data_IF_515659937453
#
_entry.id   IF_515659937453
#
_cell.length_a   1.000
_cell.length_b   1.000
_cell.length_c   1.000
_cell.angle_alpha   90.00
_cell.angle_beta   90.00
_cell.angle_gamma   90.00
#
_symmetry.space_group_name_H-M   'P 1'
#
loop_
_entity.id
_entity.type
_entity.pdbx_description
1 polymer ?
#
# COMPACT_ATOMS: atom_id res chain seq x y z
N UNK A 1 2.17 18.65 -35.14
CA UNK A 1 3.21 19.42 -34.07
C UNK A 1 3.25 18.71 -33.09
N UNK A 2 4.37 17.95 -33.10
CA UNK A 2 5.22 17.08 -31.78
C UNK A 2 5.61 18.45 -30.93
N UNK A 3 5.41 18.00 -29.22
CA UNK A 3 5.43 19.15 -27.85
C UNK A 3 7.07 19.44 -28.20
N UNK A 4 7.25 20.54 -28.34
CA UNK A 4 8.54 21.12 -28.09
C UNK A 4 9.24 20.98 -27.24
N UNK A 5 10.54 20.08 -27.09
CA UNK A 5 11.22 20.27 -26.32
C UNK A 5 12.24 20.84 -25.26
N UNK A 6 11.52 21.58 -24.25
CA UNK A 6 11.93 22.82 -23.36
C UNK A 6 13.00 22.41 -22.94
N UNK A 7 14.50 23.01 -23.63
CA UNK A 7 15.39 23.06 -23.33
C UNK A 7 15.33 23.76 -22.21
N UNK A 8 16.04 23.29 -21.16
CA UNK A 8 16.36 23.50 -19.47
C UNK A 8 17.33 24.54 -19.85
N UNK A 9 16.97 26.16 -19.86
CA UNK A 9 18.74 26.83 -19.95
C UNK A 9 18.91 27.29 -18.33
N UNK A 10 20.06 26.31 -18.66
CA UNK A 10 21.40 26.96 -16.94
C UNK A 10 21.67 27.86 -17.46
N UNK A 11 21.08 29.06 -16.83
CA UNK A 11 21.49 30.69 -16.69
C UNK A 11 22.60 30.30 -15.66
N UNK A 12 23.41 31.21 -15.26
CA UNK A 12 24.79 30.96 -14.52
C UNK A 12 24.10 31.70 -13.09
N UNK A 13 22.92 32.36 -12.81
CA UNK A 13 22.31 32.86 -11.77
C UNK A 13 21.54 31.58 -11.52
N UNK A 14 21.25 30.42 -11.72
CA UNK A 14 20.64 29.60 -10.80
C UNK A 14 21.65 29.26 -9.72
N UNK A 15 21.07 28.69 -8.96
CA UNK A 15 21.70 28.44 -7.66
C UNK A 15 22.22 27.13 -7.80
N UNK A 16 21.89 26.28 -8.88
CA UNK A 16 22.24 24.96 -9.32
C UNK A 16 23.21 25.09 -9.98
N UNK A 17 23.76 26.72 -10.69
CA UNK A 17 25.06 26.64 -11.55
C UNK A 17 26.32 27.08 -10.71
N UNK A 18 26.93 26.22 -10.56
CA UNK A 18 27.86 26.59 -9.79
C UNK A 18 29.53 26.84 -10.32
N UNK A 19 29.23 28.45 -9.98
CA UNK A 19 30.28 29.32 -10.61
C UNK A 19 31.65 28.61 -10.71
N UNK A 20 31.91 28.34 -9.97
CA UNK A 20 33.98 27.67 -9.83
C UNK A 20 33.60 26.02 -9.35
N UNK A 21 34.42 25.09 -10.28
CA UNK A 21 34.27 23.82 -9.92
C UNK A 21 35.99 23.79 -9.46
N UNK A 22 35.97 23.58 -7.88
CA UNK A 22 37.48 23.04 -7.62
C UNK A 22 37.42 21.59 -7.44
N UNK A 23 38.90 21.19 -7.68
CA UNK A 23 38.91 19.69 -8.11
C UNK A 23 39.85 19.78 -7.00
N UNK A 24 39.72 18.43 -5.70
CA UNK A 24 40.32 18.18 -4.76
C UNK A 24 40.89 16.48 -4.69
N UNK A 25 42.23 16.79 -5.20
CA UNK A 25 42.80 15.71 -5.42
C UNK A 25 42.26 14.27 -4.64
N UNK A 26 42.35 14.56 -2.80
CA UNK A 26 41.95 14.10 -1.46
C UNK A 26 40.29 13.61 -1.85
N UNK A 27 39.62 14.46 -1.96
CA UNK A 27 37.94 14.23 -2.21
C UNK A 27 38.10 13.26 -3.31
N UNK A 28 38.79 12.74 -3.88
CA UNK A 28 38.53 12.24 -5.43
C UNK A 28 39.35 10.63 -5.24
N UNK A 29 40.38 10.12 -4.27
CA UNK A 29 40.78 9.45 -3.68
C UNK A 29 39.76 8.57 -2.71
N UNK A 30 38.80 9.79 -1.78
CA UNK A 30 38.14 8.87 -1.28
C UNK A 30 36.91 8.46 -2.21
N UNK A 31 36.30 9.44 -3.02
CA UNK A 31 35.44 8.45 -4.10
C UNK A 31 35.57 7.94 -4.91
N UNK A 32 37.51 7.34 -5.67
CA UNK A 32 37.38 6.29 -6.08
C UNK A 32 37.55 5.20 -4.82
N UNK A 33 38.21 5.17 -3.87
CA UNK A 33 38.32 3.92 -2.71
C UNK A 33 36.95 3.88 -2.05
N UNK A 34 36.23 4.90 -1.56
CA UNK A 34 34.95 4.94 -0.85
C UNK A 34 33.75 4.41 -1.41
N UNK A 35 33.77 3.33 -2.82
CA UNK A 35 32.43 2.43 -3.05
C UNK A 35 31.45 2.23 -2.35
N UNK A 36 32.01 1.77 -1.07
CA UNK A 36 31.25 0.91 0.21
C UNK A 36 30.21 1.68 0.84
N UNK A 37 31.12 2.91 1.18
CA UNK A 37 30.95 4.29 2.08
C UNK A 37 29.66 4.93 0.93
N UNK A 38 29.95 5.10 0.00
CA UNK A 38 28.75 5.70 -0.85
C UNK A 38 27.58 4.85 -1.15
N UNK A 39 27.76 3.35 -1.16
CA UNK A 39 26.50 2.45 -1.55
C UNK A 39 25.58 2.57 -0.27
N UNK A 40 26.78 2.15 0.72
CA UNK A 40 25.72 2.81 2.28
C UNK A 40 24.91 4.19 2.38
N UNK A 41 25.63 5.17 1.82
CA UNK A 41 25.34 6.70 2.28
C UNK A 41 23.96 6.74 1.44
N UNK A 42 23.97 6.42 -0.24
CA UNK A 42 23.02 6.11 -1.03
C UNK A 42 21.65 5.03 -0.29
N UNK A 43 21.99 4.04 0.51
CA UNK A 43 21.08 3.20 1.09
C UNK A 43 20.22 4.20 2.36
N UNK A 44 21.46 4.65 3.04
CA UNK A 44 20.71 5.52 4.16
C UNK A 44 19.87 7.02 3.74
N UNK A 45 20.11 7.30 2.58
CA UNK A 45 19.60 8.23 2.32
C UNK A 45 18.42 8.02 1.77
N UNK A 46 17.99 7.14 0.98
CA UNK A 46 17.16 6.08 0.06
C UNK A 46 16.06 5.83 1.67
N UNK A 47 16.34 5.24 2.70
CA UNK A 47 15.60 5.06 4.11
C UNK A 47 15.48 6.25 4.79
N UNK A 48 16.12 7.58 4.71
CA UNK A 48 15.75 8.74 5.62
C UNK A 48 14.77 9.71 4.66
N UNK A 49 14.70 9.19 3.04
CA UNK A 49 13.38 10.09 2.15
C UNK A 49 12.72 9.06 2.63
N UNK A 50 12.36 7.94 2.86
CA UNK A 50 11.26 6.94 3.15
C UNK A 50 10.48 7.43 4.52
N UNK A 51 11.35 7.61 5.25
CA UNK A 51 10.97 7.72 6.68
C UNK A 51 10.33 9.30 6.79
N UNK A 52 10.98 10.16 5.91
CA UNK A 52 10.33 11.48 5.99
C UNK A 52 9.18 12.09 5.16
N UNK A 53 9.03 11.03 4.08
CA UNK A 53 7.52 11.21 3.30
C UNK A 53 6.31 10.07 4.08
N UNK A 54 7.00 9.35 4.90
CA UNK A 54 6.33 8.90 5.87
C UNK A 54 5.63 9.22 6.78
N UNK A 55 6.58 10.43 7.50
CA UNK A 55 6.03 11.02 8.45
C UNK A 55 5.37 12.71 7.93
N UNK A 56 5.78 12.78 6.71
CA UNK A 56 4.29 13.87 6.08
C UNK A 56 2.88 13.51 5.89
N UNK A 57 3.51 12.16 5.31
CA UNK A 57 1.88 11.56 5.43
C UNK A 57 1.04 11.36 6.22
N UNK A 58 1.82 10.57 7.74
CA UNK A 58 1.10 10.42 8.95
C UNK A 58 0.68 12.24 8.85
N UNK A 59 1.23 13.16 8.97
CA UNK A 59 1.17 13.77 9.38
C UNK A 59 -0.43 14.77 8.97
N UNK A 60 -0.16 14.98 7.25
CA UNK A 60 -1.40 14.74 6.63
C UNK A 60 -2.95 14.32 6.47
N UNK A 61 -2.62 13.07 7.27
CA UNK A 61 -3.79 11.81 7.25
C UNK A 61 -4.18 12.28 8.57
N UNK A 62 -3.70 12.78 9.68
CA UNK A 62 -3.92 13.48 10.91
C UNK A 62 -4.34 14.73 10.48
N UNK A 63 -3.67 15.49 9.81
CA UNK A 63 -4.83 16.58 9.64
C UNK A 63 -6.43 16.52 8.72
N UNK A 64 -6.06 15.62 8.09
CA UNK A 64 -7.17 15.21 6.96
C UNK A 64 -8.39 14.98 7.88
N UNK A 65 -7.95 13.84 9.22
CA UNK A 65 -9.03 13.20 9.99
C UNK A 65 -9.60 14.54 10.84
N UNK A 66 -8.94 15.56 11.31
CA UNK A 66 -9.38 16.57 12.19
C UNK A 66 -10.06 17.85 11.28
N UNK A 67 -10.10 18.07 9.87
CA UNK A 67 -10.55 18.55 9.30
C UNK A 67 -12.26 17.97 9.18
N UNK A 68 -11.98 16.81 8.72
CA UNK A 68 -13.34 15.26 8.77
C UNK A 68 -14.16 15.61 9.79
N UNK A 69 -13.31 15.34 11.28
CA UNK A 69 -14.46 15.90 12.44
C UNK A 69 -14.91 17.11 12.45
N UNK A 70 -13.96 18.21 12.06
CA UNK A 70 -14.58 19.49 12.11
C UNK A 70 -16.01 19.36 11.30
N UNK A 71 -15.78 19.21 10.06
CA UNK A 71 -17.09 19.53 9.10
C UNK A 71 -18.35 18.60 9.56
N UNK A 72 -18.17 17.12 9.98
CA UNK A 72 -18.79 16.23 10.36
C UNK A 72 -19.74 17.03 11.70
N UNK A 73 -18.86 17.78 12.44
CA UNK A 73 -19.46 18.36 13.67
C UNK A 73 -20.16 19.86 13.62
N UNK A 74 -19.67 20.46 12.40
CA UNK A 74 -20.34 21.18 11.72
C UNK A 74 -21.55 21.41 11.17
N UNK A 75 -22.04 20.10 10.39
CA UNK A 75 -22.78 19.76 9.82
C UNK A 75 -23.65 19.15 10.60
N UNK A 76 -23.17 18.35 11.89
CA UNK A 76 -24.33 17.96 12.72
C UNK A 76 -24.66 19.50 13.94
N UNK A 77 -23.93 20.51 13.98
CA UNK A 77 -24.73 21.64 14.62
C UNK A 77 -25.93 22.56 13.15
N UNK A 78 -25.47 22.16 11.90
CA UNK A 78 -26.40 23.02 11.09
C UNK A 78 -27.59 22.13 10.85
N UNK A 79 -27.87 20.75 10.96
CA UNK A 79 -28.74 20.04 10.73
C UNK A 79 -29.57 19.90 12.20
N UNK A 80 -28.83 20.33 13.62
CA UNK A 80 -29.50 20.82 14.32
C UNK A 80 -30.18 22.07 14.51
N UNK A 81 -29.76 23.00 14.16
CA UNK A 81 -30.56 24.03 14.18
C UNK A 81 -31.06 24.57 13.13
N UNK A 82 -31.27 23.38 11.95
CA UNK A 82 -32.36 23.67 11.30
C UNK A 82 -33.43 22.63 11.75
N UNK A 83 -33.64 22.00 12.29
CA UNK A 83 -34.70 20.90 13.38
C UNK A 83 -34.85 22.01 14.52
N UNK A 84 -34.60 22.37 14.95
CA UNK A 84 -34.88 23.26 15.66
C UNK A 84 -35.51 25.12 15.60
N UNK A 85 -35.17 25.26 14.43
CA UNK A 85 -35.89 26.24 13.34
C UNK A 85 -37.14 25.43 12.76
N UNK A 86 -37.01 24.23 12.97
CA UNK A 86 -38.64 23.34 12.34
C UNK A 86 -39.39 23.61 12.89
N UNK A 87 -39.08 23.09 14.31
CA UNK A 87 -39.66 22.81 15.62
C UNK A 87 -40.30 23.94 15.97
N UNK A 88 -39.81 25.27 15.92
CA UNK A 88 -40.16 26.62 16.07
C UNK A 88 -40.71 27.44 15.51
N UNK A 89 -40.39 26.67 14.11
CA UNK A 89 -42.01 27.55 13.02
C UNK A 89 -43.16 26.45 13.14
N UNK A 90 -43.08 25.58 13.30
CA UNK A 90 -44.18 23.98 13.93
C UNK A 90 -45.14 24.25 14.93
N UNK A 91 -44.53 24.98 16.44
CA UNK A 91 -44.76 25.68 17.17
C UNK A 91 -45.20 26.99 17.06
N UNK A 92 -44.73 28.07 16.59
CA UNK A 92 -45.55 29.06 16.06
C UNK A 92 -46.41 29.37 15.22
N UNK A 93 -46.61 28.02 14.59
CA UNK A 93 -47.75 27.87 13.35
C UNK A 93 -49.10 27.48 14.69
N UNK A 94 -48.77 26.66 15.66
CA UNK A 94 -49.66 26.08 16.24
C UNK A 94 -50.51 27.42 17.08
N UNK A 95 -52.03 27.62 16.79
CA UNK A 95 -52.78 28.28 17.31
C UNK A 95 -52.37 29.31 18.63
N UNK A 96 -51.98 30.40 19.18
CA UNK A 96 -51.77 31.15 20.74
C UNK A 96 -53.40 31.39 21.08
N UNK A 97 -54.33 30.09 21.11
CA UNK A 97 -55.37 30.37 21.58
C UNK A 97 -56.04 29.34 22.27
N UNK A 98 -54.85 28.55 23.03
CA UNK A 98 -55.47 27.47 24.19
C UNK A 98 -54.14 27.44 25.08
N UNK A 99 -53.90 28.65 25.83
CA UNK A 99 -52.69 28.08 26.73
C UNK A 99 -53.81 29.41 28.11
N UNK A 100 -54.87 29.53 28.73
CA UNK A 100 -54.97 29.23 29.96
C UNK A 100 -54.45 28.84 31.17
N UNK A 101 -53.76 29.18 31.89
CA UNK A 101 -53.23 28.55 33.02
C UNK A 101 -51.46 28.05 32.96
N UNK A 102 -50.70 28.72 33.27
CA UNK A 102 -50.18 28.96 34.49
C UNK A 102 -49.07 29.82 34.71
N UNK A 103 -49.17 30.93 35.48
CA UNK A 103 -48.49 31.83 35.79
C UNK A 103 -47.85 31.12 36.84
N UNK A 104 -46.19 31.04 36.75
CA UNK A 104 -45.53 30.09 37.30
C UNK A 104 -44.65 30.81 37.81
N UNK A 105 -44.39 32.26 38.95
CA UNK A 105 -43.57 33.47 39.12
C UNK A 105 -41.94 32.44 39.17
N UNK A 106 -40.95 33.37 38.70
CA UNK A 106 -39.77 33.56 38.61
C UNK A 106 -39.92 33.11 40.30
N UNK A 107 -38.64 32.53 40.81
CA UNK A 107 -38.34 32.28 42.01
C UNK A 107 -36.95 31.86 42.09
N UNK A 108 -35.88 32.88 41.63
CA UNK A 108 -34.78 32.91 41.17
C UNK A 108 -34.35 32.93 42.96
N UNK A 109 -34.36 31.50 43.50
CA UNK A 109 -33.57 31.16 44.68
C UNK A 109 -33.13 29.77 44.61
N UNK A 110 -31.70 29.25 44.03
CA UNK A 110 -31.42 28.36 44.62
C UNK A 110 -29.89 28.22 43.86
N UNK A 111 -28.80 29.14 44.55
CA UNK A 111 -27.65 28.93 43.69
C UNK A 111 -26.68 27.99 44.74
N UNK A 112 -27.18 26.98 45.14
CA UNK A 112 -26.08 25.79 45.88
C UNK A 112 -26.66 24.56 45.65
N UNK A 113 -26.95 24.37 44.29
CA UNK A 113 -27.38 22.79 43.82
C UNK A 113 -25.92 22.73 43.76
N UNK A 114 -24.90 21.79 44.81
CA UNK A 114 -24.20 21.34 44.80
C UNK A 114 -23.82 20.37 43.64
N UNK A 115 -23.12 20.61 42.59
CA UNK A 115 -23.20 18.81 41.53
C UNK A 115 -23.03 17.67 42.30
N UNK A 116 -24.01 17.00 42.53
CA UNK A 116 -24.04 15.64 42.98
C UNK A 116 -22.76 14.95 41.92
N UNK A 117 -21.64 14.58 41.84
CA UNK A 117 -21.12 14.05 40.83
C UNK A 117 -21.64 12.82 39.89
N UNK A 118 -21.67 12.30 38.78
CA UNK A 118 -22.04 11.27 37.87
C UNK A 118 -22.15 10.42 38.65
N UNK A 119 -23.42 9.48 39.25
CA UNK A 119 -22.78 7.80 40.06
C UNK A 119 -22.30 7.46 39.55
N UNK A 120 -21.55 6.66 40.48
CA UNK A 120 -20.64 5.58 39.65
C UNK A 120 -21.26 4.39 39.11
N UNK A 121 -20.97 4.07 38.53
CA UNK A 121 -21.28 2.78 37.49
C UNK A 121 -21.62 1.71 38.21
N UNK A 122 -22.64 1.02 38.15
CA UNK A 122 -22.94 -0.10 38.84
C UNK A 122 -21.45 -1.37 38.55
N UNK A 123 -20.56 -1.64 39.64
CA UNK A 123 -19.71 -2.45 39.28
C UNK A 123 -19.89 -3.78 38.17
N UNK A 124 -18.59 -3.64 37.15
CA UNK A 124 -18.76 -4.58 35.85
C UNK A 124 -18.49 -5.35 36.78
N UNK A 125 -19.05 -6.47 36.45
CA UNK A 125 -18.60 -8.01 36.84
C UNK A 125 -17.79 -8.41 35.64
N UNK A 126 -16.65 -7.49 36.04
CA UNK A 126 -15.47 -8.80 34.94
C UNK A 126 -15.19 -9.81 34.62
N UNK A 127 -15.99 -10.79 35.73
CA UNK A 127 -15.87 -12.30 35.85
C UNK A 127 -17.00 -12.91 34.23
N UNK A 128 -18.11 -12.24 33.85
CA UNK A 128 -18.45 -12.68 32.31
C UNK A 128 -17.60 -12.53 31.79
N UNK A 129 -17.13 -13.89 31.81
CA UNK A 129 -16.35 -14.74 30.72
C UNK A 129 -16.90 -14.38 29.10
N UNK A 130 -16.57 -13.76 28.30
CA UNK A 130 -16.86 -13.51 27.26
C UNK A 130 -15.54 -15.33 26.20
N UNK A 131 -15.96 -16.19 26.54
CA UNK A 131 -16.13 -17.48 25.81
C UNK A 131 -16.43 -17.15 24.49
N UNK A 132 -15.46 -16.63 23.23
CA UNK A 132 -15.35 -17.02 21.74
C UNK A 132 -14.21 -17.78 21.53
N UNK A 133 -14.83 -19.10 22.13
CA UNK A 133 -13.85 -20.83 21.82
C UNK A 133 -13.89 -21.09 20.39
N UNK A 134 -13.93 -20.60 19.31
CA UNK A 134 -13.86 -20.12 18.00
C UNK A 134 -12.62 -19.40 17.45
N UNK A 135 -11.67 -18.92 18.27
CA UNK A 135 -10.52 -18.54 17.55
C UNK A 135 -8.97 -18.93 18.25
N UNK A 136 -8.53 -19.83 18.12
CA UNK A 136 -7.40 -20.90 19.00
C UNK A 136 -6.58 -20.19 17.55
N UNK A 137 -5.81 -18.78 17.59
CA UNK A 137 -4.20 -18.64 17.10
C UNK A 137 -3.25 -18.96 18.53
N UNK A 138 -2.59 -20.05 18.35
CA UNK A 138 -1.70 -20.60 19.18
C UNK A 138 -0.09 -19.54 19.34
N UNK A 139 -0.41 -19.13 20.37
CA UNK A 139 1.18 -18.15 20.54
C UNK A 139 2.07 -19.19 21.22
N UNK A 140 3.38 -19.42 19.96
CA UNK A 140 3.94 -20.13 21.09
C UNK A 140 5.44 -19.11 21.29
N UNK A 141 5.53 -19.24 22.68
CA UNK A 141 6.79 -18.20 23.45
C UNK A 141 8.09 -19.33 23.18
N UNK A 142 8.66 -18.80 22.11
CA UNK A 142 10.11 -19.14 21.75
C UNK A 142 11.36 -18.57 22.87
N UNK A 143 12.13 -19.36 23.47
CA UNK A 143 13.30 -18.21 24.06
C UNK A 143 14.01 -17.82 22.95
N UNK A 144 13.99 -16.88 23.08
CA UNK A 144 15.35 -15.72 22.63
C UNK A 144 16.35 -15.22 22.85
N UNK A 145 17.47 -15.18 22.90
CA UNK A 145 18.50 -14.86 23.43
C UNK A 145 19.29 -13.62 23.07
N UNK A 146 19.10 -12.64 23.99
CA UNK A 146 19.56 -11.27 23.90
C UNK A 146 21.01 -10.94 23.59
N UNK A 147 21.51 -11.48 22.97
CA UNK A 147 23.23 -11.29 22.57
C UNK A 147 23.39 -9.61 21.93
N UNK A 148 24.50 -9.02 22.46
CA UNK A 148 24.74 -7.63 22.01
C UNK A 148 25.42 -7.78 20.11
N UNK A 149 24.82 -8.69 19.42
CA UNK A 149 24.54 -8.97 18.10
C UNK A 149 23.19 -8.99 17.23
N UNK A 150 22.13 -9.03 18.55
CA UNK A 150 20.77 -8.79 18.43
C UNK A 150 19.91 -10.07 18.60
N UNK A 151 18.53 -10.64 18.66
CA UNK A 151 17.71 -11.46 19.27
C UNK A 151 18.39 -12.41 18.22
N UNK A 152 18.52 -13.79 18.84
CA UNK A 152 18.83 -15.16 17.79
C UNK A 152 18.12 -15.94 18.65
N UNK A 153 17.43 -17.18 17.82
CA UNK A 153 16.44 -17.96 17.98
C UNK A 153 17.08 -19.13 18.53
N UNK A 154 17.48 -19.88 19.89
CA UNK A 154 17.89 -21.13 19.80
C UNK A 154 17.10 -22.12 19.47
N UNK A 155 18.55 -22.95 18.54
CA UNK A 155 17.88 -24.13 17.79
C UNK A 155 18.38 -24.81 18.72
N UNK A 156 17.30 -25.78 19.48
CA UNK A 156 17.76 -26.81 20.22
C UNK A 156 18.50 -28.00 19.79
N UNK A 157 19.68 -28.38 20.09
CA UNK A 157 20.71 -28.95 20.03
C UNK A 157 20.17 -30.72 20.22
N UNK A 158 19.07 -31.08 19.41
CA UNK A 158 18.88 -32.18 19.49
C UNK A 158 17.43 -32.98 18.37
N UNK A 159 18.38 -32.82 16.81
CA UNK A 159 18.51 -33.89 15.86
C UNK A 159 19.16 -33.29 14.97
N UNK A 160 20.42 -34.35 15.27
CA UNK A 160 21.35 -34.27 14.37
C UNK A 160 22.13 -35.89 14.21
N UNK A 161 21.06 -36.16 13.36
CA UNK A 161 21.81 -37.41 12.57
C UNK A 161 21.29 -37.85 10.93
N UNK A 162 22.82 -37.84 10.37
CA UNK A 162 22.39 -38.77 9.28
C UNK A 162 21.98 -38.22 7.66
N UNK A 163 23.45 -37.80 7.01
CA UNK A 163 23.52 -38.49 5.64
C UNK A 163 22.83 -36.92 4.34
N UNK A 164 23.98 -37.01 3.49
CA UNK A 164 25.33 -37.26 2.94
C UNK A 164 25.43 -36.33 1.56
N UNK A 165 26.43 -36.00 1.87
CA UNK A 165 27.29 -35.39 0.41
C UNK A 165 27.31 -36.11 -0.70
N UNK A 166 26.60 -35.52 -2.33
CA UNK A 166 27.73 -36.51 -3.08
C UNK A 166 27.39 -35.92 -4.31
N UNK A 167 28.75 -35.19 -5.00
CA UNK A 167 29.39 -34.57 -6.34
C UNK A 167 28.85 -35.83 -7.13
N UNK A 168 28.53 -35.24 -8.63
CA UNK A 168 29.15 -36.16 -9.75
C UNK A 168 28.36 -35.25 -10.97
N UNK A 169 29.31 -34.63 -11.93
CA UNK A 169 29.08 -34.40 -13.58
C UNK A 169 28.82 -36.11 -14.57
N UNK A 170 28.08 -35.82 -15.13
CA UNK A 170 28.60 -36.03 -16.48
C UNK A 170 27.44 -36.02 -17.35
N UNK A 171 27.92 -35.92 -19.10
CA UNK A 171 27.28 -35.84 -20.36
C UNK A 171 26.57 -36.63 -21.28
N UNK A 172 25.95 -36.70 -22.43
CA UNK A 172 26.01 -37.04 -23.35
C UNK A 172 25.11 -38.20 -23.32
N UNK A 173 24.40 -39.04 -24.71
CA UNK A 173 23.76 -38.64 -26.14
C UNK A 173 22.68 -39.03 -26.34
N UNK A 174 22.15 -38.65 -27.01
CA UNK A 174 21.50 -38.80 -28.68
C UNK A 174 20.34 -40.27 -28.73
N UNK A 175 19.13 -39.81 -29.32
CA UNK A 175 18.65 -41.03 -29.78
C UNK A 175 17.34 -40.12 -30.30
N UNK A 176 17.34 -40.53 -32.07
CA UNK A 176 16.22 -39.54 -32.57
C UNK A 176 15.28 -40.83 -32.91
N UNK A 177 13.79 -39.87 -33.52
CA UNK A 177 12.73 -40.14 -34.11
C UNK A 177 11.14 -39.94 -33.49
N UNK A 178 10.75 -38.89 -34.41
CA UNK A 178 10.34 -38.89 -35.73
C UNK A 178 9.33 -39.25 -35.90
N UNK A 179 8.17 -38.66 -35.45
CA UNK A 179 7.15 -38.25 -36.84
C UNK A 179 6.03 -36.73 -36.46
N UNK A 180 5.54 -36.27 -37.79
CA UNK A 180 5.22 -35.04 -38.57
C UNK A 180 3.64 -34.86 -37.62
N UNK A 181 3.68 -33.48 -37.30
CA UNK A 181 2.39 -32.97 -38.52
C UNK A 181 2.33 -31.00 -38.43
N UNK A 182 2.83 -31.08 -39.97
CA UNK A 182 2.69 -29.64 -40.34
C UNK A 182 1.56 -29.56 -40.55
N UNK A 183 0.94 -28.19 -39.79
CA UNK A 183 0.37 -26.88 -40.70
C UNK A 183 0.68 -25.94 -40.69
N UNK A 184 0.88 -26.09 -41.92
CA UNK A 184 2.10 -24.58 -42.72
C UNK A 184 0.87 -23.09 -42.95
N UNK A 185 1.43 -22.64 -41.76
CA UNK A 185 1.07 -21.11 -42.13
C UNK A 185 1.94 -20.40 -42.86
N UNK A 186 1.37 -20.38 -44.25
CA UNK A 186 2.12 -20.00 -45.76
C UNK A 186 2.86 -18.39 -45.19
N UNK A 187 4.06 -18.40 -44.86
CA UNK A 187 4.38 -17.20 -45.27
C UNK A 187 4.23 -16.80 -46.50
N UNK A 188 4.07 -15.03 -46.25
CA UNK A 188 4.04 -14.56 -47.52
C UNK A 188 5.33 -14.37 -48.51
N UNK A 189 5.72 -14.15 -49.36
CA UNK A 189 6.96 -13.97 -50.00
C UNK A 189 6.44 -12.64 -50.04
N UNK A 190 7.68 -11.98 -49.79
CA UNK A 190 8.22 -10.37 -50.17
C UNK A 190 8.45 -9.57 -51.01
N UNK A 191 7.15 -9.19 -52.08
CA UNK A 191 7.93 -8.37 -53.38
C UNK A 191 8.07 -7.46 -53.18
N UNK A 192 8.33 -6.16 -53.52
CA UNK A 192 8.69 -4.31 -54.05
C UNK A 192 7.15 -3.77 -54.41
N UNK A 193 6.24 -4.79 -54.83
CA UNK A 193 5.12 -3.71 -55.24
C UNK A 193 4.10 -3.98 -54.69
N UNK A 194 4.24 -4.40 -53.34
CA UNK A 194 2.95 -5.03 -52.79
C UNK A 194 3.52 -4.18 -50.98
N UNK A 195 3.49 -2.45 -51.31
CA UNK A 195 3.65 -2.10 -49.58
C UNK A 195 1.83 -2.11 -49.18
N UNK A 196 1.73 -3.05 -47.73
CA UNK A 196 0.61 -3.40 -46.93
C UNK A 196 -0.21 -1.87 -47.19
N UNK A 197 -1.47 -2.46 -48.26
CA UNK A 197 -2.59 -1.62 -48.16
C UNK A 197 -3.68 -3.07 -48.46
N UNK A 198 -4.76 -2.32 -47.78
CA UNK A 198 -5.77 -3.44 -47.50
C UNK A 198 -6.20 -4.54 -46.03
N UNK A 199 -6.69 -3.14 -45.20
CA UNK A 199 -6.91 -3.97 -43.84
C UNK A 199 -6.04 -3.76 -42.27
N UNK A 200 -4.68 -3.78 -42.44
CA UNK A 200 -3.88 -3.30 -41.65
C UNK A 200 -3.51 -2.28 -40.85
N UNK A 201 -3.95 -1.05 -41.58
CA UNK A 201 -3.79 0.37 -41.34
C UNK A 201 -3.98 1.00 -40.45
N UNK A 202 -5.47 0.55 -39.80
CA UNK A 202 -6.01 0.97 -38.94
C UNK A 202 -5.58 0.55 -37.62
N UNK A 203 -4.98 -1.05 -37.49
CA UNK A 203 -4.65 -1.76 -36.66
C UNK A 203 -3.38 -0.99 -35.92
N UNK A 204 -3.87 -0.72 -34.68
CA UNK A 204 -2.49 -0.08 -33.32
C UNK A 204 -1.30 -1.43 -33.83
N UNK A 205 -0.59 -1.05 -34.27
CA UNK A 205 0.93 -1.61 -34.41
C UNK A 205 1.09 -2.62 -32.53
N UNK A 206 1.23 -3.80 -32.46
CA UNK A 206 1.19 -4.17 -30.99
C UNK A 206 2.75 -3.50 -30.88
N UNK A 207 3.08 -2.91 -29.86
CA UNK A 207 3.54 -2.12 -29.02
C UNK A 207 5.13 -3.89 -28.63
N UNK A 208 6.50 -3.65 -29.36
CA UNK A 208 7.05 -4.69 -28.87
C UNK A 208 7.26 -4.76 -27.52
N UNK A 209 6.94 -5.95 -26.99
CA UNK A 209 7.14 -5.97 -25.29
C UNK A 209 8.34 -5.85 -25.22
N UNK A 210 8.77 -4.28 -24.61
CA UNK A 210 9.74 -4.39 -23.71
C UNK A 210 10.12 -5.62 -22.60
N UNK A 211 11.56 -6.17 -22.94
CA UNK A 211 11.64 -7.73 -21.68
C UNK A 211 12.16 -6.77 -21.01
N UNK A 212 11.25 -6.87 -19.55
CA UNK A 212 11.95 -6.15 -18.36
C UNK A 212 11.34 -7.59 -17.47
N UNK A 213 12.58 -7.62 -16.95
CA UNK A 213 12.04 -8.75 -15.86
C UNK A 213 10.72 -8.16 -15.03
N UNK A 214 9.55 -9.63 -14.98
CA UNK A 214 8.65 -8.63 -14.04
C UNK A 214 9.69 -8.96 -12.28
N UNK A 215 8.61 -7.68 -12.39
CA UNK A 215 8.69 -7.42 -10.23
C UNK A 215 8.41 -8.38 -9.46
N UNK A 216 9.01 -8.68 -8.45
CA UNK A 216 8.56 -10.24 -7.53
C UNK A 216 7.10 -10.11 -6.94
N UNK A 217 6.73 -8.76 -7.11
CA UNK A 217 4.92 -9.05 -6.58
C UNK A 217 4.07 -9.49 -8.26
N UNK A 218 4.84 -9.10 -9.68
CA UNK A 218 4.22 -9.05 -10.63
C UNK A 218 4.32 -10.57 -10.63
N UNK A 219 5.91 -10.96 -11.15
CA UNK A 219 5.87 -12.57 -10.86
C UNK A 219 5.07 -13.51 -10.61
N UNK A 220 4.72 -13.35 -8.78
CA UNK A 220 3.76 -13.80 -8.37
C UNK A 220 2.23 -14.01 -8.49
N UNK A 221 1.61 -12.90 -9.07
CA UNK A 221 0.62 -12.58 -9.90
C UNK A 221 0.73 -13.24 -11.17
N UNK A 222 1.88 -13.42 -11.62
CA UNK A 222 1.75 -14.48 -13.03
C UNK A 222 1.50 -15.85 -12.50
N UNK A 223 2.44 -16.22 -11.85
CA UNK A 223 2.28 -17.49 -11.10
C UNK A 223 1.19 -17.81 -10.54
N UNK A 224 0.09 -17.21 -10.07
CA UNK A 224 -0.99 -17.43 -9.46
C UNK A 224 -1.98 -17.66 -10.50
N UNK A 225 -1.85 -16.42 -12.00
CA UNK A 225 -2.69 -17.16 -12.96
C UNK A 225 -2.09 -18.04 -13.76
N UNK A 226 -1.13 -18.84 -13.74
CA UNK A 226 -0.79 -20.05 -14.44
C UNK A 226 -1.44 -20.89 -13.73
N UNK A 227 -1.09 -21.06 -12.21
CA UNK A 227 -1.91 -22.04 -11.14
C UNK A 227 -2.98 -21.90 -11.79
N UNK A 228 -3.79 -20.88 -12.20
CA UNK A 228 -5.16 -21.57 -11.67
C UNK A 228 -5.83 -22.02 -13.24
N UNK A 229 -5.25 -21.14 -14.13
CA UNK A 229 -5.23 -21.91 -15.92
C UNK A 229 -4.69 -23.37 -15.73
N UNK A 230 -3.69 -23.78 -14.76
CA UNK A 230 -3.45 -25.41 -14.79
C UNK A 230 -4.44 -26.01 -14.25
N UNK A 231 -4.73 -25.68 -13.10
CA UNK A 231 -5.82 -26.18 -12.38
C UNK A 231 -7.40 -26.45 -13.13
N UNK A 232 -7.53 -25.22 -13.89
CA UNK A 232 -8.64 -25.76 -14.59
C UNK A 232 -8.49 -26.55 -15.93
N UNK A 233 -7.67 -26.38 -16.41
CA UNK A 233 -7.52 -27.58 -17.26
C UNK A 233 -7.34 -28.68 -16.38
N UNK A 234 -6.62 -28.58 -15.65
CA UNK A 234 -6.62 -30.27 -14.55
C UNK A 234 -8.23 -30.97 -14.32
N UNK A 235 -8.78 -30.02 -13.67
CA UNK A 235 -10.50 -30.19 -14.00
C UNK A 235 -11.40 -30.73 -14.94
N UNK A 236 -11.18 -29.88 -16.24
CA UNK A 236 -11.51 -30.55 -17.40
C UNK A 236 -11.14 -31.63 -18.40
N UNK A 237 -10.11 -32.48 -17.47
CA UNK A 237 -9.46 -33.90 -17.67
C UNK A 237 -10.22 -34.82 -17.04
N UNK A 238 -10.09 -34.22 -15.63
CA UNK A 238 -10.84 -34.94 -14.58
C UNK A 238 -12.17 -35.06 -14.69
N UNK A 239 -12.65 -34.36 -15.18
CA UNK A 239 -14.78 -33.68 -14.87
C UNK A 239 -14.70 -34.97 -16.26
N UNK A 240 -14.14 -35.66 -17.03
CA UNK A 240 -14.93 -36.74 -18.31
C UNK A 240 -14.93 -37.80 -17.46
#
# INVERSE_FOLDING_TARGET
>A
MGPHAKKRKLTPSSSAAVQEITFDPSARQEFLTGFHKRKLQRAKHAQEAAERRAKEERKEARKKLREDRRAEFERAIAENRALMKEISRSNRNRDPGDSSTSESEDEDENEDEEWEGIPDPPAVDYEAEYIDEDKYTTVTVEEVDASRDGLVRRVDEEESDEEGEEDKEVEAEESKDGEKNDTKAKKRVWTKKNPKSGSSADRPRKKKRQFRYENKAERKFTKLKERMGNRKKAKERKGK
#
